data_IF_332831477216
#
_entry.id   IF_332831477216
#
_cell.length_a   1.000
_cell.length_b   1.000
_cell.length_c   1.000
_cell.angle_alpha   90.00
_cell.angle_beta   90.00
_cell.angle_gamma   90.00
#
_symmetry.space_group_name_H-M   'P 1'
#
loop_
_entity.id
_entity.type
_entity.pdbx_description
1 polymer ?
#
# COMPACT_ATOMS: atom_id res chain seq x y z
N UNK A 1 -44.80 0.49 24.03
CA UNK A 1 -43.32 1.37 25.12
C UNK A 1 -42.25 0.77 23.82
N UNK A 2 -41.71 1.46 22.93
CA UNK A 2 -41.13 1.69 22.00
C UNK A 2 -39.85 1.90 22.91
N UNK A 3 -38.67 0.50 22.16
CA UNK A 3 -37.52 0.58 22.95
C UNK A 3 -36.97 1.49 21.98
N UNK A 4 -35.75 2.31 22.17
CA UNK A 4 -35.50 3.07 20.74
C UNK A 4 -34.05 2.70 20.20
N UNK A 5 -33.88 2.28 19.24
CA UNK A 5 -32.78 1.99 18.01
C UNK A 5 -31.83 3.08 18.60
N UNK A 6 -30.88 2.13 19.36
CA UNK A 6 -29.51 3.38 19.53
C UNK A 6 -28.13 2.97 18.35
N UNK A 7 -28.68 4.13 17.27
CA UNK A 7 -27.68 4.45 16.21
C UNK A 7 -26.28 3.85 16.37
N UNK A 8 -26.55 2.98 15.08
CA UNK A 8 -25.06 2.00 14.48
C UNK A 8 -24.23 3.59 13.98
N UNK A 9 -23.61 4.36 14.52
CA UNK A 9 -22.83 4.95 13.91
C UNK A 9 -21.47 4.99 13.20
N UNK A 10 -21.42 4.93 11.68
CA UNK A 10 -20.45 4.08 10.81
C UNK A 10 -19.11 4.84 11.46
N UNK A 11 -17.95 3.80 12.12
CA UNK A 11 -16.76 3.95 12.21
C UNK A 11 -16.16 5.38 11.21
N UNK A 12 -15.48 6.18 12.04
CA UNK A 12 -14.78 7.26 11.26
C UNK A 12 -13.87 6.72 10.04
N UNK A 13 -14.05 6.94 8.67
CA UNK A 13 -12.93 6.07 7.60
C UNK A 13 -11.81 7.26 7.38
N UNK A 14 -10.79 6.05 8.28
CA UNK A 14 -9.67 6.77 8.12
C UNK A 14 -9.16 6.25 6.59
N UNK A 15 -7.79 7.51 6.76
CA UNK A 15 -7.68 7.93 5.16
C UNK A 15 -7.16 6.68 4.43
N UNK A 16 -7.68 6.16 3.48
CA UNK A 16 -7.30 4.88 3.02
C UNK A 16 -5.65 5.05 2.17
N UNK A 17 -5.05 4.29 2.95
CA UNK A 17 -3.74 3.82 2.65
C UNK A 17 -3.75 2.72 1.36
N UNK A 18 -4.04 3.75 0.13
CA UNK A 18 -3.75 3.03 -1.22
C UNK A 18 -2.50 2.00 -1.71
N UNK A 19 -1.96 2.58 -1.36
CA UNK A 19 -0.32 1.18 -1.48
C UNK A 19 -0.38 0.23 -0.23
N UNK A 20 -0.75 -0.14 0.38
CA UNK A 20 -1.34 -0.77 1.84
C UNK A 20 -2.14 -1.67 1.22
N UNK A 21 -3.56 -1.05 0.99
CA UNK A 21 -4.30 -1.73 0.42
C UNK A 21 -3.96 -2.82 -1.07
N UNK A 22 -3.37 -2.09 -1.98
CA UNK A 22 -2.94 -2.73 -2.97
C UNK A 22 -1.97 -4.11 -2.23
N UNK A 23 -0.93 -3.71 -1.48
CA UNK A 23 -0.23 -4.74 -0.73
C UNK A 23 -1.31 -6.15 -0.12
N UNK A 24 -2.27 -5.75 0.58
CA UNK A 24 -3.47 -6.47 1.02
C UNK A 24 -4.26 -7.08 0.18
N UNK A 25 -4.95 -7.13 -1.32
CA UNK A 25 -5.09 -7.27 -2.30
C UNK A 25 -4.01 -8.63 -2.80
N UNK A 26 -2.71 -8.26 -3.17
CA UNK A 26 -2.16 -8.87 -3.80
C UNK A 26 -1.59 -9.98 -2.62
N UNK A 27 -1.41 -10.18 -1.49
CA UNK A 27 -1.06 -10.91 -0.54
C UNK A 27 -2.35 -12.25 -0.51
N UNK A 28 -3.41 -11.18 -0.26
CA UNK A 28 -4.44 -12.34 -0.46
C UNK A 28 -4.55 -13.03 -1.64
N UNK A 29 -4.97 -12.66 -2.77
CA UNK A 29 -4.31 -13.54 -4.06
C UNK A 29 -3.52 -14.33 -3.44
N UNK A 30 -2.38 -14.15 -3.74
CA UNK A 30 -1.38 -15.10 -3.58
C UNK A 30 -1.91 -16.65 -2.03
N UNK A 31 -2.09 -15.87 -1.35
CA UNK A 31 -2.22 -17.16 -0.43
C UNK A 31 -3.31 -18.16 -0.66
N UNK A 32 -4.51 -17.53 -1.18
CA UNK A 32 -5.50 -18.00 -1.62
C UNK A 32 -5.49 -18.69 -2.81
N UNK A 33 -4.46 -18.69 -3.67
CA UNK A 33 -4.08 -19.35 -4.96
C UNK A 33 -4.44 -21.01 -4.98
N UNK A 34 -4.01 -21.42 -3.85
CA UNK A 34 -3.98 -22.69 -3.68
C UNK A 34 -4.95 -23.15 -3.10
N UNK A 35 -5.96 -22.66 -2.31
CA UNK A 35 -6.77 -22.63 -1.73
C UNK A 35 -8.39 -22.46 -2.46
N UNK A 36 -7.78 -22.04 -4.18
CA UNK A 36 -8.52 -21.85 -4.72
C UNK A 36 -9.87 -20.84 -5.12
N UNK A 37 -8.83 -19.62 -4.80
CA UNK A 37 -9.11 -18.29 -4.75
C UNK A 37 -10.03 -17.48 -3.98
N UNK A 38 -9.69 -15.88 -3.81
CA UNK A 38 -10.42 -14.96 -3.11
C UNK A 38 -11.51 -14.39 -3.24
N UNK A 39 -12.56 -14.56 -2.70
CA UNK A 39 -14.12 -13.63 -2.79
C UNK A 39 -13.61 -11.81 -2.68
N UNK A 40 -14.80 -11.09 -3.74
CA UNK A 40 -14.51 -9.86 -4.08
C UNK A 40 -14.67 -9.77 -2.62
N UNK A 41 -15.68 -10.38 -1.36
CA UNK A 41 -16.44 -9.83 -0.01
C UNK A 41 -15.55 -9.90 0.46
N UNK A 42 -14.54 -11.28 0.75
CA UNK A 42 -13.32 -11.38 1.56
C UNK A 42 -12.44 -9.83 1.47
N UNK A 43 -12.04 -9.26 0.01
CA UNK A 43 -11.23 -8.08 -0.22
C UNK A 43 -11.67 -7.27 0.70
N UNK A 44 -12.95 -6.51 0.41
CA UNK A 44 -13.55 -5.62 0.73
C UNK A 44 -13.76 -5.71 2.40
N UNK A 45 -13.81 -6.79 3.03
CA UNK A 45 -14.25 -6.70 4.46
C UNK A 45 -11.93 -6.86 5.37
N UNK A 46 -11.25 -7.24 4.72
CA UNK A 46 -9.77 -7.11 4.64
C UNK A 46 -9.24 -5.67 4.76
N UNK A 47 -9.57 -5.19 3.47
CA UNK A 47 -9.06 -4.13 3.16
C UNK A 47 -10.00 -2.74 3.72
N UNK A 48 -10.87 -3.05 4.22
CA UNK A 48 -12.01 -2.02 4.75
C UNK A 48 -12.77 -0.65 3.18
N UNK A 49 -12.78 -1.31 2.56
CA UNK A 49 -13.36 -0.35 1.69
C UNK A 49 -14.13 -0.93 0.79
N UNK A 50 -14.81 -0.30 -0.13
CA UNK A 50 -15.87 -0.41 -1.10
C UNK A 50 -15.49 -1.49 -2.27
N UNK A 51 -16.55 -2.34 -2.44
CA UNK A 51 -16.47 -2.64 -3.68
C UNK A 51 -15.65 -2.51 -5.29
N UNK A 52 -16.17 -0.97 -5.47
CA UNK A 52 -15.75 -0.18 -6.10
C UNK A 52 -13.80 0.10 -6.36
N UNK A 53 -13.76 -0.03 -5.07
CA UNK A 53 -11.61 0.15 -4.81
C UNK A 53 -11.37 -1.06 -4.96
N UNK A 54 -12.02 -2.40 -4.46
CA UNK A 54 -10.95 -3.41 -5.04
C UNK A 54 -11.02 -3.69 -6.57
N UNK A 55 -11.92 -3.47 -7.16
CA UNK A 55 -12.11 -3.30 -8.61
C UNK A 55 -11.08 -3.01 -9.44
N UNK A 56 -11.26 -1.28 -8.80
CA UNK A 56 -9.65 -0.53 -8.91
C UNK A 56 -8.57 -1.51 -8.49
N UNK A 57 -8.27 -1.72 -7.23
CA UNK A 57 -6.89 -2.03 -7.10
C UNK A 57 -6.42 -3.12 -7.79
N UNK A 58 -7.92 -4.33 -8.27
CA UNK A 58 -7.59 -5.15 -9.48
C UNK A 58 -7.05 -4.94 -10.40
N UNK A 59 -7.70 -4.31 -10.95
CA UNK A 59 -6.81 -3.40 -12.49
C UNK A 59 -5.96 -2.80 -12.74
N UNK A 60 -5.62 -2.07 -11.52
CA UNK A 60 -3.92 -1.90 -11.42
C UNK A 60 -3.31 -2.73 -11.35
N UNK A 61 -3.17 -3.88 -10.39
CA UNK A 61 -2.55 -5.28 -10.59
C UNK A 61 -2.35 -5.38 -11.56
N UNK A 62 -3.76 -6.01 -12.60
CA UNK A 62 -3.76 -6.21 -13.85
C UNK A 62 -2.54 -5.38 -14.58
N UNK A 63 -2.68 -4.19 -14.48
CA UNK A 63 -2.00 -2.88 -15.69
C UNK A 63 -0.38 -2.45 -14.67
N UNK A 64 0.10 -3.25 -13.80
CA UNK A 64 1.06 -3.66 -13.42
C UNK A 64 2.01 -5.15 -13.42
N UNK A 65 0.69 -5.84 -14.82
CA UNK A 65 0.98 -7.13 -15.46
C UNK A 65 1.40 -8.15 -14.05
N UNK A 66 0.03 -8.01 -12.70
CA UNK A 66 -0.17 -9.19 -11.88
C UNK A 66 -1.42 -10.05 -12.69
N UNK A 67 -1.04 -11.36 -13.18
CA UNK A 67 -2.21 -12.13 -13.82
C UNK A 67 -3.11 -12.51 -12.91
N UNK A 68 -4.21 -11.72 -12.98
CA UNK A 68 -5.67 -12.31 -12.36
C UNK A 68 -6.12 -13.19 -12.96
N UNK A 69 -6.86 -14.14 -12.73
CA UNK A 69 -7.82 -15.08 -12.85
C UNK A 69 -9.37 -14.08 -12.68
N UNK A 70 -10.38 -13.80 -13.08
CA UNK A 70 -11.53 -13.14 -12.91
C UNK A 70 -12.31 -14.52 -13.03
N UNK A 71 -13.60 -14.09 -12.00
CA UNK A 71 -14.54 -15.13 -11.82
C UNK A 71 -15.61 -15.06 -13.54
N UNK A 72 -15.48 -16.14 -14.10
CA UNK A 72 -16.38 -16.36 -15.13
C UNK A 72 -17.69 -16.13 -14.41
N UNK A 73 -18.05 -15.96 -15.95
CA UNK A 73 -19.81 -15.20 -15.86
C UNK A 73 -20.38 -16.39 -16.37
N UNK A 74 -21.19 -16.89 -15.62
CA UNK A 74 -22.43 -18.18 -16.00
C UNK A 74 -23.64 -17.37 -16.54
N UNK A 75 -24.13 -16.08 -16.46
CA UNK A 75 -24.68 -15.94 -16.95
C UNK A 75 -24.47 -14.09 -17.32
N UNK A 76 -25.13 -14.29 -18.70
CA UNK A 76 -24.75 -12.93 -19.33
C UNK A 76 -25.57 -11.77 -18.81
N UNK A 77 -24.40 -10.48 -18.25
CA UNK A 77 -25.40 -9.26 -17.83
C UNK A 77 -25.18 -9.16 -15.97
N UNK A 78 -24.56 -10.36 -15.58
CA UNK A 78 -24.30 -10.49 -14.06
C UNK A 78 -22.63 -11.00 -13.76
N UNK A 79 -22.15 -10.08 -12.86
CA UNK A 79 -21.15 -10.26 -12.46
C UNK A 79 -20.64 -11.69 -11.71
N UNK A 80 -19.87 -12.62 -11.99
CA UNK A 80 -19.17 -13.74 -11.73
C UNK A 80 -19.63 -13.60 -10.68
N UNK A 81 -20.24 -14.46 -9.76
CA UNK A 81 -20.11 -14.60 -8.61
C UNK A 81 -18.98 -15.81 -8.28
N UNK A 82 -17.52 -15.69 -7.89
CA UNK A 82 -16.74 -16.54 -8.22
C UNK A 82 -15.61 -16.01 -7.26
N UNK A 83 -14.49 -16.61 -7.36
CA UNK A 83 -13.56 -16.61 -6.67
C UNK A 83 -12.37 -15.88 -7.60
N UNK A 84 -11.73 -15.20 -7.73
CA UNK A 84 -10.57 -14.40 -8.30
C UNK A 84 -8.93 -15.14 -7.43
N UNK A 85 -8.55 -15.09 -8.39
CA UNK A 85 -7.12 -16.15 -8.47
C UNK A 85 -5.90 -15.35 -9.41
N UNK A 86 -5.17 -16.12 -9.30
CA UNK A 86 -3.95 -15.74 -9.87
C UNK A 86 -3.54 -16.26 -10.81
N UNK A 87 -3.23 -16.35 -12.18
CA UNK A 87 -3.25 -17.86 -13.29
C UNK A 87 -2.21 -18.25 -13.44
N UNK A 88 -2.02 -19.52 -12.79
CA UNK A 88 -1.25 -20.59 -13.23
C UNK A 88 -0.49 -20.73 -14.57
N UNK A 89 0.29 -19.84 -15.07
CA UNK A 89 0.77 -19.78 -16.20
C UNK A 89 2.24 -18.62 -15.96
N UNK A 90 3.22 -19.86 -15.87
CA UNK A 90 4.93 -19.37 -15.48
C UNK A 90 4.55 -18.34 -14.42
N UNK A 91 4.10 -17.90 -13.16
CA UNK A 91 3.62 -16.67 -12.61
C UNK A 91 4.90 -16.77 -11.63
N UNK A 92 5.54 -17.70 -10.94
CA UNK A 92 6.40 -17.44 -10.42
C UNK A 92 7.91 -16.79 -10.80
N UNK A 93 8.07 -16.41 -12.05
CA UNK A 93 9.10 -15.89 -12.74
C UNK A 93 8.82 -14.38 -13.33
N UNK A 94 7.83 -13.95 -14.01
CA UNK A 94 7.40 -12.55 -13.99
C UNK A 94 6.88 -11.89 -12.73
N UNK A 95 5.85 -13.00 -11.76
CA UNK A 95 5.89 -12.01 -10.42
C UNK A 95 7.25 -12.00 -9.35
N UNK A 96 8.34 -12.88 -9.88
CA UNK A 96 9.42 -12.71 -9.31
C UNK A 96 9.77 -10.98 -10.25
N UNK A 97 10.04 -10.96 -11.06
CA UNK A 97 10.87 -9.60 -11.55
C UNK A 97 10.10 -8.46 -11.26
N UNK A 98 8.62 -8.61 -11.29
CA UNK A 98 7.98 -7.66 -11.09
C UNK A 98 7.60 -6.81 -9.49
N UNK A 99 8.11 -8.05 -8.65
CA UNK A 99 8.02 -7.82 -6.96
C UNK A 99 9.48 -7.02 -7.02
N UNK A 100 10.16 -7.32 -7.43
CA UNK A 100 11.74 -7.44 -7.57
C UNK A 100 11.95 -6.07 -7.77
N UNK A 101 11.47 -5.56 -8.72
CA UNK A 101 10.77 -3.89 -9.63
C UNK A 101 10.16 -2.86 -8.35
N UNK A 102 9.08 -3.64 -7.75
CA UNK A 102 8.78 -3.03 -6.50
C UNK A 102 9.75 -3.13 -5.26
N UNK A 103 10.65 -3.96 -5.09
CA UNK A 103 11.16 -4.32 -4.16
C UNK A 103 12.36 -2.82 -4.06
N UNK A 104 12.88 -3.28 -5.61
CA UNK A 104 13.85 -1.91 -5.86
C UNK A 104 13.61 -0.68 -5.59
N UNK A 105 12.19 0.25 -5.87
CA UNK A 105 11.46 1.05 -5.89
C UNK A 105 11.74 1.49 -4.32
N UNK A 106 10.75 0.48 -3.35
CA UNK A 106 10.67 1.16 -1.78
C UNK A 106 12.49 0.72 -1.26
N UNK A 107 13.54 0.28 -2.14
CA UNK A 107 14.80 0.31 -1.31
C UNK A 107 15.26 1.95 -1.99
N UNK A 108 14.91 1.96 -3.38
CA UNK A 108 15.39 3.61 -3.85
C UNK A 108 14.78 4.78 -2.65
N UNK A 109 13.65 4.64 -2.22
CA UNK A 109 12.94 5.45 -1.64
C UNK A 109 13.68 5.81 0.11
N UNK A 110 14.02 4.24 0.52
CA UNK A 110 15.21 4.18 1.91
C UNK A 110 16.12 4.78 1.54
N UNK A 111 17.12 4.77 0.49
CA UNK A 111 18.17 5.57 0.10
C UNK A 111 17.42 7.40 0.04
N UNK A 112 17.03 7.39 -0.26
CA UNK A 112 16.65 8.76 -0.11
C UNK A 112 16.66 9.41 1.37
N UNK A 113 15.29 8.89 2.16
CA UNK A 113 15.82 9.01 3.35
C UNK A 113 16.88 9.02 4.01
N UNK A 114 17.59 7.82 3.81
CA UNK A 114 18.99 7.56 4.38
C UNK A 114 19.64 8.74 4.21
N UNK A 115 19.76 8.87 2.83
CA UNK A 115 20.65 10.51 2.35
C UNK A 115 20.38 11.63 2.91
N UNK A 116 19.10 12.41 3.06
CA UNK A 116 18.31 13.20 3.65
C UNK A 116 18.68 13.22 5.24
N UNK A 117 18.52 12.04 6.16
CA UNK A 117 19.54 12.10 7.58
C UNK A 117 20.69 12.00 7.75
N UNK A 118 21.28 11.88 6.33
CA UNK A 118 22.93 11.62 6.86
C UNK A 118 23.24 13.64 6.34
N UNK A 119 22.74 13.78 5.22
CA UNK A 119 22.41 15.91 5.21
C UNK A 119 22.60 16.20 6.39
N UNK A 120 20.86 16.09 7.34
CA UNK A 120 21.07 16.61 8.46
C UNK A 120 22.10 16.58 9.38
N UNK A 121 22.66 15.32 9.40
CA UNK A 121 23.80 15.03 10.77
C UNK A 121 24.61 15.64 10.10
N UNK A 122 25.17 15.92 8.81
CA UNK A 122 26.33 16.78 8.66
C UNK A 122 25.97 18.51 8.86
N UNK A 123 25.02 18.64 9.04
CA UNK A 123 24.43 20.00 9.30
C UNK A 123 24.51 19.92 10.69
N UNK A 124 24.32 19.40 11.59
CA UNK A 124 24.38 19.41 13.26
C UNK A 124 26.20 19.40 13.40
N UNK A 125 26.48 18.46 12.69
CA UNK A 125 28.13 18.50 12.61
C UNK A 125 29.04 19.93 12.78
N UNK A 126 28.81 20.09 11.61
CA UNK A 126 29.07 21.79 11.04
C UNK A 126 28.34 22.74 11.47
N UNK A 127 27.18 22.51 12.35
CA UNK A 127 27.07 23.58 13.51
C UNK A 127 27.33 23.45 14.62
N UNK A 128 27.70 22.16 15.06
CA UNK A 128 28.63 22.09 16.58
C UNK A 128 29.99 22.62 16.28
N UNK A 129 30.45 22.42 15.38
CA UNK A 129 31.70 23.06 14.84
C UNK A 129 32.05 24.68 14.89
N UNK A 130 30.96 24.83 14.30
CA UNK A 130 30.96 26.47 13.84
C UNK A 130 30.91 26.84 15.44
N UNK A 131 29.76 26.56 16.33
CA UNK A 131 29.46 27.04 17.84
C UNK A 131 30.94 26.93 18.46
N UNK A 132 31.68 25.77 18.75
CA UNK A 132 32.81 25.46 19.19
C UNK A 132 33.97 26.05 18.80
N UNK A 133 34.04 26.72 17.22
CA UNK A 133 35.25 28.05 17.28
C UNK A 133 34.46 28.89 16.77
N UNK A 134 33.70 29.46 18.12
CA UNK A 134 33.03 30.55 18.13
C UNK A 134 32.10 31.76 17.28
N UNK A 135 31.69 31.28 15.68
CA UNK A 135 31.02 31.64 14.69
C UNK A 135 29.81 31.71 15.12
N UNK A 136 28.90 32.96 15.09
CA UNK A 136 27.88 33.41 15.11
C UNK A 136 26.84 32.60 14.13
N UNK A 137 26.13 31.67 14.16
CA UNK A 137 25.45 31.19 13.31
C UNK A 137 23.82 32.05 12.98
N UNK A 138 23.74 32.10 11.68
CA UNK A 138 22.49 32.77 11.64
C UNK A 138 21.52 31.95 12.19
N UNK A 139 20.02 32.35 12.54
CA UNK A 139 18.92 31.86 13.53
C UNK A 139 18.46 30.87 12.44
N UNK A 140 18.47 30.93 11.34
CA UNK A 140 17.47 30.35 10.05
C UNK A 140 18.01 28.93 10.56
N UNK A 141 19.53 28.78 10.74
CA UNK A 141 20.20 27.48 10.76
C UNK A 141 20.28 26.85 12.25
N UNK A 142 19.49 27.24 12.96
CA UNK A 142 19.01 26.95 14.52
C UNK A 142 17.93 26.06 14.34
N UNK A 143 16.95 26.52 13.58
CA UNK A 143 15.52 25.89 13.63
C UNK A 143 14.91 24.75 12.80
N UNK A 144 15.71 23.65 12.56
CA UNK A 144 15.20 22.58 11.89
C UNK A 144 14.96 21.20 12.93
N UNK A 145 14.76 21.44 14.06
CA UNK A 145 14.43 20.58 15.32
C UNK A 145 13.03 20.06 15.39
N UNK A 146 11.85 20.87 15.21
CA UNK A 146 10.77 21.06 15.40
C UNK A 146 10.06 21.01 13.79
N UNK A 147 9.44 19.38 13.67
CA UNK A 147 8.18 19.48 12.61
C UNK A 147 8.43 18.51 12.31
#
# INVERSE_FOLDING_TARGET
MEVPDILNAPAKRGKHNHEANLGIVLRELRDSTQAGGVTLQHLVNVCGVSKRHIYRYLKELEEMGVPIERPQIIQPGKLGVGRYKLKDSQANEAMGETMLLAALNQMLERCHIYHNQMVFLKGVIVQSMAIRYGFKLPPHLMMQGEQ
#
